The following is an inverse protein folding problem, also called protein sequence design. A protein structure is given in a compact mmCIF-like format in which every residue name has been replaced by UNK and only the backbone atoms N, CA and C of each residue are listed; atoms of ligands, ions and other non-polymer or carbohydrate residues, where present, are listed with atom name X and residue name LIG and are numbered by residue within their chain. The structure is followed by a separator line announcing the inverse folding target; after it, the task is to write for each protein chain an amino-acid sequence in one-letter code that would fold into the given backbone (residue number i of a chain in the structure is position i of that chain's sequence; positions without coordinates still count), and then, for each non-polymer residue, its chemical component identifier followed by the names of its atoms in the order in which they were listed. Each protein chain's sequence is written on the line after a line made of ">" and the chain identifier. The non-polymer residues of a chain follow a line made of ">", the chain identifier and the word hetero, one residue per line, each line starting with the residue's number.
data_IF_656041862411
#
_entry.id   IF_656041862411
#
_cell.length_a   1.000
_cell.length_b   1.000
_cell.length_c   1.000
_cell.angle_alpha   90.00
_cell.angle_beta   90.00
_cell.angle_gamma   90.00
#
_symmetry.space_group_name_H-M   'P 1'
#
loop_
_entity.id
_entity.type
_entity.pdbx_description
1 polymer ?
#
# COMPACT_ATOMS: atom_id res chain seq x y z
N UNK A 1 -3.37 -11.66 -16.17
CA UNK A 1 -2.82 -12.90 -15.11
C UNK A 1 -4.19 -12.52 -13.83
N UNK A 2 -3.42 -12.11 -13.19
CA UNK A 2 -4.83 -11.86 -11.95
C UNK A 2 -5.96 -11.26 -11.88
N UNK A 3 -6.15 -10.29 -12.70
CA UNK A 3 -6.65 -9.84 -13.78
C UNK A 3 -8.56 -11.25 -13.84
N UNK A 4 -7.29 -12.26 -15.02
CA UNK A 4 -8.42 -13.37 -15.49
C UNK A 4 -8.52 -14.43 -14.37
N UNK A 5 -7.81 -14.21 -13.73
CA UNK A 5 -7.91 -15.25 -12.04
C UNK A 5 -9.55 -14.51 -11.18
N UNK A 6 -8.88 -13.19 -11.12
CA UNK A 6 -10.43 -12.76 -10.49
C UNK A 6 -11.50 -12.80 -11.54
N UNK A 7 -11.73 -12.31 -12.44
CA UNK A 7 -12.97 -12.89 -13.21
C UNK A 7 -13.72 -14.20 -13.34
N UNK A 8 -12.84 -15.28 -13.31
CA UNK A 8 -13.31 -16.40 -13.25
C UNK A 8 -13.49 -16.69 -11.57
N UNK A 9 -13.02 -16.16 -10.91
CA UNK A 9 -13.24 -16.00 -9.02
C UNK A 9 -14.44 -15.61 -8.60
N UNK A 10 -15.01 -14.43 -10.05
CA UNK A 10 -16.39 -14.15 -9.54
C UNK A 10 -17.70 -14.64 -10.20
N UNK A 11 -17.47 -15.77 -10.63
CA UNK A 11 -18.75 -16.29 -11.68
C UNK A 11 -20.12 -16.39 -10.91
N UNK A 12 -19.66 -16.59 -9.44
CA UNK A 12 -21.50 -16.35 -8.96
C UNK A 12 -21.68 -14.39 -8.30
N UNK A 13 -21.02 -13.97 -9.09
CA UNK A 13 -20.92 -12.41 -8.41
C UNK A 13 -21.14 -11.38 -9.63
N UNK A 14 -22.26 -11.56 -10.36
CA UNK A 14 -22.57 -11.25 -11.68
C UNK A 14 -22.24 -9.41 -11.67
N UNK A 15 -22.17 -8.80 -10.71
CA UNK A 15 -21.60 -7.19 -10.59
C UNK A 15 -20.14 -7.40 -10.64
N UNK A 16 -19.65 -7.92 -9.73
CA UNK A 16 -18.41 -8.08 -9.42
C UNK A 16 -17.51 -8.60 -10.75
N UNK A 17 -18.16 -9.78 -11.63
CA UNK A 17 -18.34 -10.12 -13.16
C UNK A 17 -18.20 -9.10 -14.25
N UNK A 18 -18.81 -8.44 -14.11
CA UNK A 18 -19.37 -7.25 -15.31
C UNK A 18 -18.01 -6.23 -14.99
N UNK A 19 -17.50 -5.89 -13.82
CA UNK A 19 -16.52 -4.80 -13.23
C UNK A 19 -15.63 -5.01 -14.00
N UNK A 20 -15.03 -6.74 -13.63
CA UNK A 20 -13.73 -7.12 -13.72
C UNK A 20 -13.65 -7.07 -15.54
N UNK A 21 -14.75 -7.58 -16.26
CA UNK A 21 -15.10 -7.25 -17.75
C UNK A 21 -14.92 -6.23 -18.32
N UNK A 22 -15.29 -5.29 -17.49
CA UNK A 22 -15.05 -3.85 -18.17
C UNK A 22 -13.74 -3.82 -17.81
N UNK A 23 -12.93 -3.71 -16.51
CA UNK A 23 -11.81 -3.66 -16.28
C UNK A 23 -10.71 -4.30 -17.44
N UNK A 24 -11.08 -5.52 -17.95
CA UNK A 24 -10.29 -6.51 -18.67
C UNK A 24 -10.65 -5.51 -20.28
N UNK A 25 -11.47 -5.26 -20.77
CA UNK A 25 -11.90 -4.28 -22.19
C UNK A 25 -10.78 -3.06 -21.99
N UNK A 26 -11.10 -2.31 -20.73
CA UNK A 26 -10.48 -0.90 -21.39
C UNK A 26 -8.96 -1.21 -20.67
N UNK A 27 -8.28 -2.63 -19.96
CA UNK A 27 -7.02 -2.58 -20.27
C UNK A 27 -6.41 -3.02 -21.62
N UNK A 28 -7.12 -3.91 -22.25
CA UNK A 28 -6.75 -4.06 -23.68
C UNK A 28 -6.71 -3.10 -24.72
N UNK A 29 -7.51 -2.23 -24.37
CA UNK A 29 -7.47 -1.02 -25.12
C UNK A 29 -6.75 -0.23 -25.12
N UNK A 30 -6.24 0.01 -23.77
CA UNK A 30 -5.00 1.23 -23.05
C UNK A 30 -4.02 0.50 -24.26
N UNK A 31 -3.79 -0.65 -24.06
CA UNK A 31 -2.19 -1.45 -24.31
C UNK A 31 -2.48 -1.95 -25.89
N UNK A 32 -3.62 -1.68 -26.75
CA UNK A 32 -4.02 -1.80 -27.98
C UNK A 32 -3.36 -3.52 -28.30
N UNK A 33 -3.97 -4.06 -27.19
CA UNK A 33 -4.28 -5.78 -27.14
C UNK A 33 -5.02 -6.43 -28.52
N UNK A 34 -3.91 -6.51 -29.58
CA UNK A 34 -4.95 -7.56 -30.86
C UNK A 34 -4.62 -8.32 -31.64
N UNK A 35 -5.17 -9.66 -31.56
CA UNK A 35 -4.60 -10.60 -32.58
C UNK A 35 -4.16 -10.31 -34.06
N UNK A 36 -2.90 -9.46 -34.33
CA UNK A 36 -2.94 -9.08 -35.90
C UNK A 36 -1.79 -9.56 -35.99
N UNK A 37 -1.52 -9.93 -37.20
CA UNK A 37 0.39 -10.52 -37.95
C UNK A 37 0.59 -9.07 -37.59
N UNK A 38 0.51 -8.18 -36.93
CA UNK A 38 1.64 -6.77 -37.48
C UNK A 38 2.09 -6.69 -36.10
N UNK A 39 3.73 -6.74 -36.31
CA UNK A 39 4.68 -6.50 -34.65
C UNK A 39 4.40 -5.03 -34.35
N UNK A 40 3.55 -5.13 -33.40
CA UNK A 40 3.13 -4.02 -32.69
C UNK A 40 2.93 -4.37 -30.62
N UNK A 41 3.71 -3.48 -30.02
CA UNK A 41 3.69 -3.57 -28.24
C UNK A 41 2.50 -4.31 -27.97
N UNK A 42 1.47 -3.86 -28.71
CA UNK A 42 0.26 -4.75 -27.48
C UNK A 42 -0.12 -5.96 -28.22
N UNK A 43 0.17 -6.54 -29.65
CA UNK A 43 0.49 -8.12 -30.31
C UNK A 43 1.72 -8.56 -29.27
N UNK A 44 2.43 -8.25 -29.20
CA UNK A 44 4.24 -8.91 -28.06
C UNK A 44 3.25 -9.13 -26.83
N UNK A 45 2.54 -8.79 -26.74
CA UNK A 45 1.58 -8.61 -25.05
C UNK A 45 1.07 -9.58 -25.16
N UNK A 46 -0.04 -9.32 -26.24
CA UNK A 46 -1.02 -10.88 -26.14
C UNK A 46 -0.12 -12.08 -26.17
N UNK A 47 0.85 -11.85 -27.11
CA UNK A 47 1.54 -13.49 -27.32
C UNK A 47 2.28 -13.75 -25.86
N UNK A 48 2.63 -13.26 -25.19
CA UNK A 48 3.22 -13.15 -23.56
C UNK A 48 1.95 -13.64 -22.79
N UNK A 49 0.50 -13.69 -22.85
CA UNK A 49 -0.50 -14.18 -22.08
C UNK A 49 -0.45 -15.96 -22.67
N UNK A 50 -0.55 -17.01 -21.74
CA UNK A 50 -0.92 -18.39 -22.05
C UNK A 50 -2.27 -18.89 -22.84
N UNK A 51 -2.26 -19.61 -23.40
CA UNK A 51 -3.40 -19.99 -24.27
C UNK A 51 -5.10 -19.67 -23.32
N UNK A 52 -4.44 -20.85 -22.58
CA UNK A 52 -5.84 -20.48 -21.74
C UNK A 52 -6.09 -18.85 -21.36
N UNK A 53 -5.93 -18.16 -20.98
CA UNK A 53 -6.24 -16.70 -20.76
C UNK A 53 -6.09 -16.16 -22.22
N UNK A 54 -5.62 -15.83 -23.25
CA UNK A 54 -5.75 -15.59 -24.50
C UNK A 54 -7.70 -16.36 -24.75
N UNK A 55 -7.32 -17.14 -24.40
CA UNK A 55 -9.26 -17.77 -24.91
C UNK A 55 -10.32 -17.10 -23.85
N UNK A 56 -10.09 -16.49 -22.36
CA UNK A 56 -10.82 -15.51 -21.91
C UNK A 56 -10.98 -14.24 -22.47
N UNK A 57 -9.85 -13.81 -22.65
CA UNK A 57 -9.59 -12.38 -23.28
C UNK A 57 -10.25 -12.14 -24.51
N UNK A 58 -9.86 -13.40 -25.31
CA UNK A 58 -10.40 -12.82 -26.71
C UNK A 58 -11.38 -12.55 -27.03
N UNK A 59 -12.91 -12.85 -26.28
CA UNK A 59 -14.46 -11.79 -26.25
C UNK A 59 -14.55 -10.86 -25.64
N UNK A 60 -13.50 -10.59 -24.90
CA UNK A 60 -13.48 -9.11 -24.27
C UNK A 60 -12.92 -7.78 -25.31
N UNK A 61 -12.16 -8.30 -26.10
CA UNK A 61 -11.76 -7.11 -27.06
C UNK A 61 -12.41 -6.61 -28.43
N UNK A 62 -14.07 -7.21 -27.95
CA UNK A 62 -14.87 -6.55 -28.78
C UNK A 62 -16.14 -6.05 -27.60
N UNK A 63 -15.83 -6.38 -26.99
CA UNK A 63 -17.35 -6.35 -25.72
C UNK A 63 -17.33 -4.92 -25.73
N UNK A 64 -18.73 -4.28 -25.40
CA UNK A 64 -19.04 -2.85 -24.94
C UNK A 64 -19.42 -2.41 -23.78
N UNK A 65 -18.86 -3.03 -22.86
CA UNK A 65 -18.77 -2.63 -21.29
C UNK A 65 -18.77 -1.03 -21.38
N UNK A 66 -19.86 -0.47 -20.35
CA UNK A 66 -19.69 0.99 -20.29
C UNK A 66 -19.46 1.34 -18.35
N UNK A 67 -18.90 1.71 -17.96
CA UNK A 67 -18.92 2.61 -17.21
C UNK A 67 -20.19 2.84 -16.30
N UNK A 68 -20.89 2.87 -15.22
CA UNK A 68 -22.11 3.67 -14.77
C UNK A 68 -21.61 4.49 -13.67
N UNK A 69 -20.26 4.25 -13.32
CA UNK A 69 -19.92 5.49 -12.53
C UNK A 69 -20.35 7.00 -12.51
N UNK A 70 -21.14 7.26 -11.35
CA UNK A 70 -21.50 8.66 -10.89
C UNK A 70 -20.13 9.52 -10.63
N UNK A 71 -19.26 10.14 -11.57
CA UNK A 71 -18.45 11.12 -11.33
C UNK A 71 -18.33 11.44 -10.04
N UNK A 72 -17.58 11.46 -8.67
CA UNK A 72 -17.42 11.64 -7.58
C UNK A 72 -16.65 12.99 -7.53
N UNK A 73 -17.52 13.87 -6.67
CA UNK A 73 -16.80 15.13 -6.40
C UNK A 73 -15.76 15.52 -5.51
N UNK A 74 -14.83 15.38 -5.51
CA UNK A 74 -13.48 14.98 -4.77
C UNK A 74 -13.39 16.03 -3.69
N UNK A 75 -13.54 17.36 -4.29
CA UNK A 75 -12.93 18.80 -3.92
C UNK A 75 -14.13 19.02 -2.71
N UNK A 76 -15.23 18.53 -2.25
CA UNK A 76 -16.38 17.92 -1.28
C UNK A 76 -15.82 17.25 -0.05
N UNK A 77 -14.74 16.53 -0.62
CA UNK A 77 -14.43 14.65 0.76
C UNK A 77 -13.70 16.04 1.59
N UNK A 78 -14.19 15.99 2.72
CA UNK A 78 -13.44 16.27 3.74
C UNK A 78 -12.27 15.20 4.17
N UNK A 79 -11.51 15.57 4.68
CA UNK A 79 -10.14 14.82 4.67
C UNK A 79 -9.95 14.77 6.45
N UNK A 80 -9.57 13.65 7.15
CA UNK A 80 -9.43 12.37 6.64
C UNK A 80 -10.80 11.71 6.17
N UNK A 81 -10.33 10.91 5.29
CA UNK A 81 -11.33 10.23 4.51
C UNK A 81 -11.94 8.93 5.28
N UNK A 82 -10.82 8.49 6.81
CA UNK A 82 -11.08 7.00 7.48
C UNK A 82 -12.08 7.45 8.52
N UNK A 83 -13.26 6.92 8.72
CA UNK A 83 -14.19 7.07 9.86
C UNK A 83 -14.52 8.05 10.03
N UNK A 84 -14.67 8.64 8.55
CA UNK A 84 -15.56 10.02 7.93
C UNK A 84 -17.31 9.51 7.56
N UNK A 85 -18.14 9.88 6.98
CA UNK A 85 -19.46 9.82 6.12
C UNK A 85 -19.18 8.92 5.32
N UNK A 86 -18.25 8.75 4.60
CA UNK A 86 -17.78 8.13 3.13
C UNK A 86 -16.77 6.87 3.03
N UNK A 87 -16.62 6.56 4.64
CA UNK A 87 -16.03 5.89 5.20
C UNK A 87 -16.05 4.95 6.41
N UNK A 88 -17.65 4.64 6.70
CA UNK A 88 -18.49 4.16 7.44
C UNK A 88 -17.37 2.63 7.73
N UNK A 89 -17.33 1.72 6.76
CA UNK A 89 -16.98 0.53 6.64
C UNK A 89 -15.84 0.22 5.64
N UNK A 90 -14.70 -0.57 6.38
CA UNK A 90 -13.73 -1.13 5.48
C UNK A 90 -13.54 -0.87 4.13
N UNK A 91 -14.57 -1.70 3.33
CA UNK A 91 -15.00 -1.45 1.69
C UNK A 91 -15.23 -0.19 1.45
N UNK A 92 -15.87 0.34 1.95
CA UNK A 92 -16.32 2.16 1.16
C UNK A 92 -15.22 3.05 1.32
N UNK A 93 -14.49 2.75 3.00
CA UNK A 93 -13.31 3.83 2.94
C UNK A 93 -11.77 3.57 1.89
N UNK A 94 -11.78 2.11 1.93
CA UNK A 94 -10.57 1.31 0.88
C UNK A 94 -10.98 2.01 -0.49
N UNK A 95 -12.04 2.07 -0.90
CA UNK A 95 -12.38 2.11 -2.17
C UNK A 95 -12.57 3.66 -2.41
N UNK A 96 -13.45 4.39 -1.13
CA UNK A 96 -12.86 5.61 -1.65
C UNK A 96 -11.86 6.36 -1.57
N UNK A 97 -10.92 5.57 -1.05
CA UNK A 97 -9.51 6.21 -0.48
C UNK A 97 -8.55 6.10 -1.93
N UNK A 98 -8.67 4.87 -2.50
CA UNK A 98 -8.24 4.42 -3.80
C UNK A 98 -8.61 5.70 -5.10
N UNK A 99 -9.88 5.59 -4.87
CA UNK A 99 -10.42 6.59 -5.75
C UNK A 99 -9.95 7.78 -6.08
N UNK A 100 -9.81 7.97 -4.44
CA UNK A 100 -9.01 9.75 -4.12
C UNK A 100 -7.58 9.64 -4.94
N UNK A 101 -7.08 8.67 -4.44
CA UNK A 101 -5.18 8.51 -4.78
C UNK A 101 -5.16 8.66 -6.27
N UNK A 102 -6.41 7.90 -7.54
CA UNK A 102 -5.84 8.05 -8.61
C UNK A 102 -6.36 8.84 -8.86
N UNK A 103 -6.71 9.94 -8.37
CA UNK A 103 -6.92 11.62 -8.74
C UNK A 103 -5.55 12.22 -9.09
N UNK A 104 -4.88 12.25 -7.97
CA UNK A 104 -3.34 12.46 -7.80
C UNK A 104 -2.53 11.43 -8.36
N UNK A 105 -2.80 10.79 -9.28
CA UNK A 105 -1.88 9.92 -10.28
C UNK A 105 -1.60 10.64 -10.92
N UNK A 106 -0.41 11.32 -11.15
CA UNK A 106 0.24 11.91 -12.62
C UNK A 106 0.35 11.65 -13.73
N UNK A 107 0.76 10.20 -13.87
CA UNK A 107 0.85 9.46 -15.36
C UNK A 107 -0.25 8.94 -15.76
N UNK A 108 -0.19 9.39 -16.98
CA UNK A 108 -1.52 9.44 -17.76
C UNK A 108 -1.79 7.80 -17.63
N UNK A 109 -1.02 6.90 -18.10
CA UNK A 109 -1.77 5.53 -18.14
C UNK A 109 -1.38 4.88 -17.08
N UNK A 110 -0.43 4.99 -16.20
CA UNK A 110 -1.05 4.27 -14.78
C UNK A 110 -2.04 4.99 -14.27
N UNK A 111 -2.96 6.23 -14.53
CA UNK A 111 -4.10 7.06 -13.25
C UNK A 111 -5.22 6.19 -14.87
N UNK A 112 -4.94 5.91 -16.09
CA UNK A 112 -6.12 5.09 -17.00
C UNK A 112 -6.09 3.88 -16.31
N UNK A 113 -5.18 2.99 -16.10
CA UNK A 113 -5.21 1.70 -15.97
C UNK A 113 -5.95 1.45 -14.65
N UNK A 114 -5.50 2.63 -13.44
CA UNK A 114 -6.28 2.21 -11.88
C UNK A 114 -7.79 2.63 -12.04
N UNK A 115 -8.09 3.70 -13.10
CA UNK A 115 -9.56 3.89 -13.03
C UNK A 115 -10.49 3.16 -13.62
N UNK A 116 -9.93 2.20 -14.42
CA UNK A 116 -10.53 1.39 -15.03
C UNK A 116 -10.58 0.06 -13.64
N UNK A 117 -9.83 0.06 -13.38
CA UNK A 117 -10.14 -0.94 -11.91
C UNK A 117 -10.68 -0.29 -10.84
N UNK A 118 -11.04 0.61 -10.78
CA UNK A 118 -12.22 1.55 -9.46
C UNK A 118 -13.40 1.13 -9.36
N UNK A 119 -14.01 0.36 -10.44
CA UNK A 119 -15.24 -0.06 -10.54
C UNK A 119 -15.27 -1.57 -9.65
N UNK A 120 -13.98 -2.31 -10.18
CA UNK A 120 -13.64 -3.67 -9.34
C UNK A 120 -12.94 -3.34 -7.71
N UNK A 121 -12.50 -2.24 -7.27
CA UNK A 121 -12.39 -1.66 -6.21
C UNK A 121 -13.76 -2.09 -5.34
N UNK A 122 -14.55 -1.19 -5.97
CA UNK A 122 -15.71 -0.67 -4.85
C UNK A 122 -16.73 -2.27 -4.92
N UNK A 123 -16.73 -3.13 -5.95
CA UNK A 123 -17.07 -4.23 -5.66
C UNK A 123 -16.61 -5.83 -5.31
N UNK A 124 -15.08 -5.56 -4.39
CA UNK A 124 -14.23 -6.28 -3.72
C UNK A 124 -13.05 -5.57 -3.31
N UNK A 125 -13.12 -5.22 -2.01
CA UNK A 125 -12.36 -4.86 -1.13
C UNK A 125 -10.56 -5.52 -1.58
N UNK A 126 -10.92 -6.60 -1.51
CA UNK A 126 -9.61 -7.88 -1.78
C UNK A 126 -8.69 -7.25 -2.83
N UNK A 127 -9.51 -6.46 -3.91
CA UNK A 127 -9.03 -6.30 -5.32
C UNK A 127 -8.20 -4.79 -4.72
N UNK A 128 -8.90 -4.09 -3.69
CA UNK A 128 -8.78 -2.83 -3.37
C UNK A 128 -7.27 -2.73 -2.27
N UNK A 129 -7.28 -4.15 -2.05
CA UNK A 129 -6.25 -3.98 -1.14
C UNK A 129 -4.27 -4.31 -1.91
N UNK A 130 -5.15 -5.50 -3.05
CA UNK A 130 -3.80 -5.56 -3.78
C UNK A 130 -3.64 -4.31 -4.40
N UNK A 131 -4.53 -3.50 -4.89
CA UNK A 131 -4.11 -2.32 -5.68
C UNK A 131 -3.36 -1.16 -5.03
N UNK A 132 -3.80 -1.01 -3.72
CA UNK A 132 -3.33 0.14 -3.01
C UNK A 132 -2.33 1.00 -2.69
N UNK A 133 -1.33 -0.36 -2.54
CA UNK A 133 0.26 -0.05 -2.56
C UNK A 133 0.87 0.58 -3.37
N UNK A 134 0.67 0.14 -5.48
CA UNK A 134 0.77 0.10 -6.00
C UNK A 134 0.22 1.75 -6.67
N UNK A 135 -0.94 2.14 -6.10
CA UNK A 135 -1.56 3.27 -6.34
C UNK A 135 -0.59 4.07 -5.32
N UNK A 136 0.14 4.08 -4.60
CA UNK A 136 0.10 5.07 -3.36
C UNK A 136 1.78 5.26 -4.01
N UNK A 137 2.29 4.51 -4.62
CA UNK A 137 3.58 4.53 -5.12
C UNK A 137 3.54 5.39 -6.65
N UNK A 138 2.38 5.31 -7.18
CA UNK A 138 2.27 6.70 -8.24
C UNK A 138 2.04 7.98 -7.89
N UNK A 139 1.01 7.73 -7.15
CA UNK A 139 0.97 9.31 -6.26
C UNK A 139 2.23 9.70 -5.58
N UNK A 140 3.50 8.98 -5.10
CA UNK A 140 4.03 9.75 -4.42
C UNK A 140 5.39 10.14 -4.99
N UNK A 141 5.37 9.34 -6.61
CA UNK A 141 6.31 9.98 -7.83
C UNK A 141 5.84 11.17 -7.99
N UNK A 142 4.64 11.30 -8.26
CA UNK A 142 4.48 12.49 -8.50
C UNK A 142 3.61 13.67 -7.88
N UNK A 143 3.99 13.40 -5.99
CA UNK A 143 2.67 14.14 -5.72
C UNK A 143 3.40 15.79 -5.08
N UNK A 144 2.47 16.68 -4.52
CA UNK A 144 2.88 17.77 -4.21
C UNK A 144 3.02 17.93 -2.44
N UNK A 145 3.76 18.78 -1.55
CA UNK A 145 3.96 18.67 -0.71
C UNK A 145 2.29 18.38 0.75
N UNK A 146 1.33 19.03 -0.39
CA UNK A 146 0.17 19.27 0.14
C UNK A 146 -0.31 17.75 -0.09
N UNK A 147 -0.29 16.78 -1.28
CA UNK A 147 -1.18 16.16 -1.53
C UNK A 147 -0.23 15.09 -0.02
N UNK A 148 1.11 14.74 -0.08
CA UNK A 148 2.22 13.74 0.68
C UNK A 148 1.54 14.34 2.01
N UNK A 149 0.91 15.64 2.18
CA UNK A 149 0.08 15.73 3.74
C UNK A 149 -1.08 14.93 3.96
N UNK A 150 -1.92 15.20 2.81
CA UNK A 150 -3.30 14.42 3.06
C UNK A 150 -3.08 13.08 2.93
N UNK A 151 -2.02 12.57 2.27
CA UNK A 151 -1.60 10.94 2.27
C UNK A 151 -1.01 10.37 3.50
N UNK A 152 0.01 11.38 4.16
CA UNK A 152 0.10 11.27 5.76
C UNK A 152 -0.76 11.38 7.10
N UNK A 153 -1.86 12.65 6.62
CA UNK A 153 -2.74 12.65 7.66
C UNK A 153 -4.08 11.24 7.50
N UNK A 154 -4.05 10.95 6.48
CA UNK A 154 -4.80 9.32 6.45
C UNK A 154 -4.50 8.55 6.82
N UNK A 155 -2.92 8.22 6.94
CA UNK A 155 -2.28 7.09 7.41
C UNK A 155 -2.21 6.83 8.72
N UNK A 156 -2.01 7.94 9.15
CA UNK A 156 -2.29 8.68 10.56
C UNK A 156 -3.08 8.29 11.40
N UNK A 157 -4.32 8.81 11.03
CA UNK A 157 -5.66 8.37 11.40
C UNK A 157 -6.28 7.29 11.58
N UNK A 158 -5.71 5.85 10.51
CA UNK A 158 -6.15 4.72 11.23
C UNK A 158 -4.77 4.23 11.84
N UNK A 159 -3.74 4.89 12.16
CA UNK A 159 -2.58 3.81 12.98
C UNK A 159 -2.75 4.45 14.56
N UNK A 160 -3.42 5.86 14.39
CA UNK A 160 -3.70 6.93 15.80
C UNK A 160 -5.04 6.01 16.28
N UNK A 161 -6.17 5.44 15.56
CA UNK A 161 -7.22 4.97 16.31
C UNK A 161 -7.39 4.41 17.15
N UNK A 162 -7.04 4.61 18.28
CA UNK A 162 -7.52 4.11 19.85
C UNK A 162 -8.54 4.62 20.39
N UNK A 163 -9.70 4.67 19.64
CA UNK A 163 -10.86 4.74 20.55
C UNK A 163 -11.47 4.03 22.04
N UNK A 164 -10.98 4.15 22.98
CA UNK A 164 -11.41 2.56 23.80
C UNK A 164 -12.93 2.44 24.11
N UNK A 165 -13.48 3.49 23.24
CA UNK A 165 -15.02 3.19 23.28
C UNK A 165 -15.28 2.51 22.18
N UNK A 166 -14.77 2.07 21.08
CA UNK A 166 -14.93 1.27 20.13
C UNK A 166 -14.86 -0.24 20.90
N UNK A 167 -14.11 -0.59 21.27
CA UNK A 167 -13.69 -1.72 22.54
C UNK A 167 -15.03 -2.12 23.00
N UNK A 168 -16.26 -1.87 23.31
CA UNK A 168 -17.49 -1.74 24.06
C UNK A 168 -18.39 -1.67 22.98
N UNK A 169 -18.31 -1.94 21.98
CA UNK A 169 -19.47 -1.76 20.52
C UNK A 169 -18.86 -2.41 19.37
N UNK A 170 -18.81 -3.78 19.90
CA UNK A 170 -19.43 -4.77 18.65
C UNK A 170 -18.01 -4.97 17.57
N UNK A 171 -18.07 -5.99 17.25
CA UNK A 171 -17.16 -6.89 16.52
C UNK A 171 -16.67 -6.35 15.47
N UNK A 172 -17.75 -5.63 14.53
CA UNK A 172 -17.33 -4.50 12.73
C UNK A 172 -16.55 -4.07 13.25
N UNK A 173 -16.37 -3.02 14.40
CA UNK A 173 -15.82 -1.56 14.58
C UNK A 173 -14.13 -2.42 14.57
N UNK A 174 -14.29 -3.26 15.38
CA UNK A 174 -12.61 -4.11 15.44
C UNK A 174 -12.42 -4.44 14.22
N UNK A 175 -12.94 -5.10 13.18
CA UNK A 175 -12.28 -5.80 11.49
C UNK A 175 -12.00 -4.52 11.01
N UNK A 176 -12.81 -3.24 11.04
CA UNK A 176 -12.55 -2.19 10.50
C UNK A 176 -11.05 -1.34 10.39
N UNK A 177 -10.84 -1.42 11.66
CA UNK A 177 -9.82 -1.40 12.43
C UNK A 177 -8.16 -1.78 12.04
N UNK A 178 -8.81 -2.91 12.07
CA UNK A 178 -7.77 -4.43 12.24
C UNK A 178 -7.20 -4.09 10.41
N UNK A 179 -8.53 -4.20 9.59
CA UNK A 179 -8.09 -4.75 8.51
C UNK A 179 -7.46 -3.38 7.95
N UNK A 180 -7.99 -1.90 8.08
CA UNK A 180 -7.25 -0.94 8.17
C UNK A 180 -5.74 -0.91 8.34
N UNK A 181 -5.71 -0.98 9.43
CA UNK A 181 -4.05 -0.84 10.02
C UNK A 181 -3.25 -2.09 8.93
N UNK A 182 -3.49 -3.33 8.86
CA UNK A 182 -3.02 -3.94 7.89
C UNK A 182 -2.86 -3.52 6.66
N UNK A 183 -3.89 -3.39 5.83
CA UNK A 183 -3.77 -1.98 4.61
C UNK A 183 -2.83 -1.50 4.63
N UNK A 184 -2.42 -0.69 5.48
CA UNK A 184 -1.98 0.70 5.62
C UNK A 184 -0.24 -0.29 6.29
N UNK A 185 -0.03 -1.13 6.78
CA UNK A 185 1.19 -2.13 6.99
C UNK A 185 1.67 -2.40 5.35
N UNK A 186 0.52 -2.96 4.99
CA UNK A 186 0.71 -3.31 3.42
C UNK A 186 1.33 -2.56 2.39
N UNK A 187 0.83 -1.57 2.63
CA UNK A 187 1.16 0.10 1.71
C UNK A 187 2.82 0.04 2.14
N UNK A 188 3.35 0.46 3.43
CA UNK A 188 4.54 0.92 3.99
C UNK A 188 5.56 -0.36 3.53
N UNK A 189 5.50 -1.31 4.08
CA UNK A 189 6.23 -2.40 3.82
C UNK A 189 6.57 -2.50 1.54
N UNK A 190 5.37 -2.11 0.92
CA UNK A 190 5.29 -1.83 -0.25
C UNK A 190 6.24 -1.06 -0.80
N UNK A 191 6.16 0.05 -0.17
CA UNK A 191 7.06 1.37 -0.34
C UNK A 191 8.65 1.14 0.11
N UNK A 192 9.11 0.43 0.79
CA UNK A 192 10.12 0.42 1.71
C UNK A 192 10.77 -1.26 0.47
N UNK A 193 10.04 -1.66 0.22
CA UNK A 193 10.39 -2.70 -1.15
C UNK A 193 10.96 -2.13 -2.33
N UNK A 194 10.09 -1.02 -2.46
CA UNK A 194 9.61 -0.63 -3.96
C UNK A 194 11.26 0.10 -3.27
N UNK A 195 11.33 0.76 -2.75
CA UNK A 195 12.44 1.95 -2.39
C UNK A 195 13.89 0.99 -2.21
N UNK A 196 13.83 0.05 -1.39
CA UNK A 196 15.51 -0.89 -1.51
C UNK A 196 15.31 -1.44 -3.17
N UNK A 197 14.50 -1.93 -3.82
CA UNK A 197 14.65 -1.99 -5.26
C UNK A 197 15.51 -0.83 -6.08
N UNK A 198 14.46 -0.22 -6.24
CA UNK A 198 15.11 1.18 -6.50
C UNK A 198 16.06 1.89 -6.54
N UNK A 199 16.77 1.60 -5.00
CA UNK A 199 18.49 1.72 -4.50
C UNK A 199 19.73 0.75 -5.15
N UNK A 200 18.78 0.25 -4.86
CA UNK A 200 20.04 -1.77 -5.56
C UNK A 200 19.76 -1.42 -7.20
N UNK A 201 18.49 -0.37 -7.96
CA UNK A 201 19.00 -0.32 -9.10
C UNK A 201 20.09 0.81 -9.34
N UNK A 202 20.02 1.78 -8.88
CA UNK A 202 20.75 2.74 -8.91
C UNK A 202 22.14 2.46 -8.45
N UNK A 203 22.63 1.83 -7.33
CA UNK A 203 23.64 1.40 -7.28
C UNK A 203 24.22 0.41 -8.51
N UNK A 204 23.66 -0.43 -8.53
CA UNK A 204 23.96 -1.32 -9.78
C UNK A 204 24.01 -0.47 -11.35
N UNK A 205 23.54 0.10 -11.51
CA UNK A 205 23.91 1.45 -12.91
C UNK A 205 25.52 1.91 -12.83
N UNK A 206 25.37 2.50 -11.64
CA UNK A 206 26.46 3.41 -11.02
C UNK A 206 27.97 2.28 -10.97
N UNK A 207 27.55 1.35 -10.97
CA UNK A 207 28.72 -0.12 -11.35
C UNK A 207 29.16 -0.32 -12.68
N UNK A 208 28.14 0.00 -13.34
CA UNK A 208 28.53 -0.43 -14.53
C UNK A 208 28.21 0.43 -15.31
N UNK A 209 28.61 1.74 -14.96
CA UNK A 209 29.07 3.31 -15.68
C UNK A 209 30.66 3.44 -15.18
N UNK A 210 31.06 2.90 -13.86
CA UNK A 210 32.36 2.66 -13.85
C UNK A 210 33.63 1.89 -14.69
N UNK A 211 32.88 1.30 -15.57
CA UNK A 211 33.96 0.28 -16.33
C UNK A 211 34.64 1.32 -17.64
N UNK A 212 35.64 1.72 -17.74
CA UNK A 212 36.01 2.94 -18.75
C UNK A 212 35.92 2.26 -20.02
N UNK A 213 34.95 3.17 -20.70
CA UNK A 213 34.44 2.79 -21.95
C UNK A 213 32.98 2.97 -22.40
N UNK A 214 32.07 3.28 -22.24
CA UNK A 214 31.04 3.49 -22.93
C UNK A 214 30.55 4.86 -22.54
N UNK A 215 30.04 5.36 -23.91
CA UNK A 215 30.03 6.45 -23.83
C UNK A 215 28.40 7.21 -23.27
N UNK A 216 28.15 8.76 -23.08
CA UNK A 216 27.77 9.75 -22.87
C UNK A 216 26.36 9.76 -23.30
N UNK A 217 25.53 9.03 -22.96
CA UNK A 217 24.17 8.57 -23.67
C UNK A 217 22.86 8.26 -22.83
N UNK A 218 22.74 8.48 -21.44
CA UNK A 218 21.72 8.35 -20.78
C UNK A 218 21.60 9.00 -19.42
N UNK A 219 22.49 9.77 -18.85
CA UNK A 219 22.22 11.02 -17.79
C UNK A 219 21.32 11.66 -17.50
N UNK A 220 19.77 11.39 -18.30
CA UNK A 220 18.56 11.88 -17.62
C UNK A 220 17.63 11.23 -16.79
N UNK A 221 17.50 9.65 -17.00
CA UNK A 221 16.60 8.91 -16.26
C UNK A 221 17.50 8.52 -14.88
N UNK A 222 18.78 8.50 -14.79
CA UNK A 222 19.42 8.42 -13.10
C UNK A 222 18.88 9.81 -12.58
N UNK A 223 19.01 10.72 -12.95
CA UNK A 223 18.27 11.62 -12.27
C UNK A 223 16.92 12.21 -11.71
N UNK A 224 15.96 12.26 -12.52
CA UNK A 224 14.66 11.57 -11.77
C UNK A 224 14.67 10.71 -10.99
N UNK A 225 14.96 9.28 -11.36
CA UNK A 225 14.81 8.21 -10.89
C UNK A 225 14.96 8.42 -9.14
N UNK A 226 16.50 8.89 -9.06
CA UNK A 226 16.86 9.56 -7.62
C UNK A 226 15.99 10.16 -7.10
N UNK A 227 15.67 11.13 -7.90
CA UNK A 227 14.75 12.42 -6.89
C UNK A 227 13.36 11.65 -6.26
N UNK A 228 12.93 10.69 -7.51
CA UNK A 228 11.64 9.92 -7.44
C UNK A 228 11.77 8.91 -5.96
N UNK A 229 12.87 8.56 -5.66
CA UNK A 229 13.92 7.73 -4.66
C UNK A 229 13.93 8.58 -3.78
N UNK A 230 14.66 9.55 -3.96
CA UNK A 230 14.42 10.47 -2.31
C UNK A 230 12.80 11.25 -1.91
N UNK A 231 12.42 11.05 -2.87
CA UNK A 231 10.77 11.85 -2.33
C UNK A 231 9.68 10.49 -1.39
N UNK A 232 10.04 9.23 -1.91
CA UNK A 232 9.45 7.83 -1.15
C UNK A 232 10.47 7.66 0.38
N UNK A 233 11.47 8.08 0.13
CA UNK A 233 12.44 7.71 1.05
C UNK A 233 11.82 8.76 2.35
N UNK A 234 11.95 10.59 1.91
CA UNK A 234 11.39 11.29 3.01
C UNK A 234 10.09 11.03 3.26
N UNK A 235 9.37 10.78 2.36
CA UNK A 235 7.68 9.84 2.81
C UNK A 235 7.57 9.11 4.11
N UNK A 236 8.63 7.92 3.72
CA UNK A 236 8.64 7.02 4.90
C UNK A 236 9.20 7.44 6.16
N UNK A 237 10.36 8.51 5.95
CA UNK A 237 10.71 8.98 7.25
C UNK A 237 9.78 9.64 7.93
N UNK A 238 8.91 10.36 7.17
CA UNK A 238 7.72 11.04 7.98
C UNK A 238 7.14 10.56 9.16
N UNK A 239 6.57 9.06 8.56
CA UNK A 239 5.95 8.08 9.75
C UNK A 239 6.61 8.05 10.80
N UNK A 240 6.58 8.28 12.31
CA UNK A 240 6.85 8.00 13.50
C UNK A 240 6.75 6.75 13.49
N UNK A 241 8.47 6.10 13.85
CA UNK A 241 8.62 4.16 14.02
C UNK A 241 7.76 4.29 15.48
N UNK A 242 7.71 4.69 16.78
CA UNK A 242 6.77 4.75 18.16
C UNK A 242 5.12 4.76 17.37
N UNK A 243 4.63 5.39 16.56
CA UNK A 243 3.43 5.41 16.21
C UNK A 243 3.02 3.86 15.23
N UNK A 244 4.02 2.88 14.75
CA UNK A 244 3.92 2.02 14.08
C UNK A 244 4.21 0.49 15.15
N UNK A 245 4.66 1.60 16.28
CA UNK A 245 5.12 0.16 17.28
C UNK A 245 4.11 0.12 17.92
N UNK A 246 2.93 1.01 18.49
CA UNK A 246 1.87 1.10 19.17
C UNK A 246 0.97 0.40 18.60
N UNK A 247 0.71 0.87 17.05
CA UNK A 247 -0.31 0.00 16.02
C UNK A 247 -0.16 -1.53 15.96
N UNK A 248 1.33 -1.68 15.62
CA UNK A 248 1.54 -2.92 15.45
C UNK A 248 1.14 -3.73 16.95
N UNK A 249 1.51 -3.37 17.73
CA UNK A 249 1.34 -3.85 18.86
C UNK A 249 -0.41 -4.27 19.46
N UNK A 250 -1.13 -3.41 19.08
CA UNK A 250 -2.57 -3.51 18.84
C UNK A 250 -2.91 -4.26 17.63
N UNK A 251 -2.69 -4.74 17.27
CA UNK A 251 -3.51 -5.18 15.80
C UNK A 251 -2.07 -6.96 15.99
N UNK A 252 -1.71 -6.81 16.81
CA UNK A 252 -1.13 -8.36 17.40
C UNK A 252 -0.07 -8.79 16.70
N UNK A 253 0.27 -7.94 15.60
CA UNK A 253 1.99 -8.08 14.94
C UNK A 253 2.90 -7.93 15.81
N UNK A 254 2.87 -8.66 16.87
CA UNK A 254 4.11 -8.32 17.68
C UNK A 254 5.57 -7.82 17.28
N UNK A 255 6.00 -8.96 16.29
CA UNK A 255 7.66 -8.49 16.08
C UNK A 255 7.66 -7.78 14.87
N UNK A 256 6.52 -6.90 14.15
CA UNK A 256 7.01 -5.93 13.87
C UNK A 256 6.88 -4.73 14.45
N UNK A 257 5.85 -4.70 15.55
CA UNK A 257 6.07 -3.64 17.00
C UNK A 257 7.47 -3.90 17.78
N UNK A 258 8.18 -5.37 17.80
CA UNK A 258 9.75 -4.98 18.50
C UNK A 258 10.26 -4.26 16.97
N UNK A 259 10.41 -4.91 16.06
CA UNK A 259 11.05 -3.75 15.18
C UNK A 259 11.41 -2.93 15.15
N UNK A 260 10.31 -2.23 15.37
CA UNK A 260 9.18 -0.66 15.02
C UNK A 260 10.41 0.44 15.92
N UNK A 261 9.83 -0.55 17.54
CA UNK A 261 10.35 -0.08 18.33
C UNK A 261 12.12 -0.08 18.75
N UNK A 262 12.50 -0.98 18.02
CA UNK A 262 13.69 -0.95 18.34
C UNK A 262 14.74 -0.08 17.46
N UNK A 263 14.41 0.12 16.00
CA UNK A 263 14.29 1.24 15.12
C UNK A 263 14.31 2.74 15.82
N UNK A 264 13.46 2.66 16.32
CA UNK A 264 12.80 4.05 17.07
C UNK A 264 13.88 4.55 18.49
N UNK A 265 14.30 3.39 19.08
CA UNK A 265 15.30 3.73 20.14
C UNK A 265 16.46 4.03 19.69
N UNK A 266 16.84 3.65 18.45
CA UNK A 266 18.48 3.00 18.28
C UNK A 266 18.08 4.56 17.40
N UNK A 267 17.58 5.12 16.14
CA UNK A 267 17.35 6.10 15.64
C UNK A 267 17.26 7.35 16.21
N UNK A 268 16.65 8.01 17.28
CA UNK A 268 16.19 9.06 18.49
C UNK A 268 17.07 8.92 19.66
N UNK A 269 18.39 7.62 19.95
CA UNK A 269 19.35 7.52 20.99
C UNK A 269 18.53 7.59 22.13
N UNK A 270 16.99 7.41 22.31
CA UNK A 270 16.05 7.08 23.41
C UNK A 270 16.65 6.65 25.01
N UNK A 271 16.63 7.36 26.10
CA UNK A 271 16.73 6.89 27.10
C UNK A 271 15.64 5.60 27.27
N UNK A 272 16.38 4.32 27.25
CA UNK A 272 15.93 2.73 26.70
C UNK A 272 15.14 2.37 28.38
N UNK A 273 15.66 3.17 29.40
CA UNK A 273 14.89 3.04 30.75
C UNK A 273 13.04 4.09 30.92
N UNK A 274 13.07 5.12 30.16
CA UNK A 274 12.02 5.38 29.84
C UNK A 274 10.91 4.23 29.20
N UNK A 275 11.20 3.44 28.40
CA UNK A 275 10.28 2.59 27.32
C UNK A 275 10.77 0.87 27.43
N UNK A 276 11.51 0.38 29.14
CA UNK A 276 11.29 -0.52 29.24
C UNK A 276 9.78 -1.27 29.46
N UNK A 277 9.59 -0.53 29.87
CA UNK A 277 7.85 -1.31 30.19
C UNK A 277 6.72 -1.18 29.16
N UNK A 278 6.97 -0.57 28.02
CA UNK A 278 6.69 -1.41 26.84
C UNK A 278 7.44 -2.62 26.06
N UNK A 279 8.48 -2.60 25.95
CA UNK A 279 8.94 -3.13 25.98
C UNK A 279 8.96 -4.89 26.29
N UNK A 280 8.85 -4.51 27.66
CA UNK A 280 8.54 -6.05 28.56
C UNK A 280 6.91 -6.64 28.13
N UNK A 281 5.99 -5.39 27.87
CA UNK A 281 4.80 -5.88 27.25
C UNK A 281 4.57 -6.76 26.05
N UNK A 282 5.87 -6.24 25.32
CA UNK A 282 6.08 -7.08 23.69
C UNK A 282 6.77 -8.20 24.15
N UNK A 283 7.78 -8.36 24.82
CA UNK A 283 8.46 -9.45 25.13
C UNK A 283 7.39 -10.90 25.84
N UNK A 284 6.52 -10.33 26.50
CA UNK A 284 5.09 -10.66 27.73
C UNK A 284 4.31 -11.15 26.07
N UNK A 285 3.86 -10.41 25.31
CA UNK A 285 3.27 -11.09 24.05
C UNK A 285 3.60 -11.86 23.25
N UNK A 286 4.65 -11.98 22.75
CA UNK A 286 5.02 -12.84 22.03
C UNK A 286 5.51 -14.18 22.69
N UNK A 287 5.52 -14.37 24.30
CA UNK A 287 6.23 -15.59 24.92
C UNK A 287 6.91 -15.85 25.27
N UNK A 288 8.07 -14.46 25.15
CA UNK A 288 9.73 -14.75 24.83
C UNK A 288 10.31 -14.67 26.35
N UNK A 289 10.25 -15.68 27.29
CA UNK A 289 10.67 -15.15 28.67
C UNK A 289 12.26 -14.85 28.30
N UNK A 290 12.77 -15.34 27.97
CA UNK A 290 14.42 -14.32 27.68
C UNK A 290 14.52 -13.40 27.30
N UNK A 291 13.92 -12.16 26.65
CA UNK A 291 13.48 -11.20 26.26
C UNK A 291 12.78 -10.19 27.78
N UNK A 292 11.95 -10.87 28.48
CA UNK A 292 11.78 -9.97 29.43
C UNK A 292 12.72 -10.15 30.72
N UNK A 293 13.57 -11.35 30.73
CA UNK A 293 14.95 -11.75 31.38
C UNK A 293 15.68 -10.14 31.35
N UNK A 294 16.31 -10.02 29.92
CA UNK A 294 17.10 -9.24 29.46
C UNK A 294 16.77 -8.00 29.72
N UNK A 295 15.26 -7.30 29.91
CA UNK A 295 14.41 -6.12 29.65
C UNK A 295 14.73 -6.01 31.42
N UNK A 296 14.63 -6.74 32.36
CA UNK A 296 15.31 -6.84 33.84
C UNK A 296 16.02 -6.65 34.04
N UNK A 297 17.17 -6.94 33.55
CA UNK A 297 18.64 -7.24 33.62
C UNK A 297 19.00 -5.65 33.55
N UNK A 298 18.11 -4.93 32.63
CA UNK A 298 19.03 -3.50 32.32
C UNK A 298 18.01 -2.48 33.09
N UNK A 299 17.33 -2.78 33.66
CA UNK A 299 16.25 -1.87 34.44
C UNK A 299 17.01 -1.47 35.91
N UNK A 300 16.57 -0.04 35.74
CA UNK A 300 17.53 0.55 36.91
C UNK A 300 17.04 0.81 38.04
N UNK A 301 15.60 1.17 37.41
CA UNK A 301 14.23 1.48 38.99
C UNK A 301 13.40 0.40 39.24
N UNK A 302 12.79 0.99 40.73
CA UNK A 302 11.81 -0.37 40.96
C UNK A 302 10.32 -0.52 39.74
N UNK A 303 10.60 -1.92 39.64
CA UNK A 303 9.46 -1.99 38.68
C UNK A 303 7.89 -1.87 38.54
N UNK A 304 7.24 -1.82 38.26
CA UNK A 304 5.09 -1.24 38.92
C UNK A 304 5.41 -2.51 38.98
N UNK A 305 3.63 -2.41 39.66
CA UNK A 305 3.11 -3.78 40.13
C UNK A 305 2.71 -4.63 39.02
N UNK A 306 3.01 -4.06 37.61
CA UNK A 306 2.59 -4.92 36.39
C UNK A 306 3.27 -5.34 35.33
N UNK A 307 4.45 -5.23 36.05
CA UNK A 307 5.86 -5.59 35.48
C UNK A 307 6.60 -6.38 36.27
N UNK A 308 6.03 -6.85 37.80
CA UNK A 308 6.81 -7.59 38.76
C UNK A 308 5.91 -9.02 38.92
N UNK A 309 4.52 -9.13 38.25
CA UNK A 309 3.68 -10.39 37.85
C UNK A 309 4.15 -10.62 36.40
#
# INVERSE_FOLDING_TARGET
>A
MELTRAFLAYADNVRAQDSAAYAIQELLSIYDCRKTNIDCPGSRLWERFPEHVQEILEPHLNTRYKSYQKAVNWFKVKKPIYLSKLGTNFAEWSATWAGYLITKVRHDLARKVFNCCSIMMKNDFKVTIYLLPHILVHVLLGCNKEDQQEVYSEIMAVLKNDDPCTRRLGDSASDMSQLGTQTVFSMIDHLTQWARHKFQMLNAAEKTTNKPGKEKGDLKGTSEDCEEYKSVTRFLELIPQDTLAVASFRSKAYTRAVMHFESFITEKKQNIQEHLGFLQKLYAAMHEPDGVEGVSAIRKAEPSLKEQI
#
